data_IF_660399550833
#
_entry.id   IF_660399550833
#
_cell.length_a   1.000
_cell.length_b   1.000
_cell.length_c   1.000
_cell.angle_alpha   90.00
_cell.angle_beta   90.00
_cell.angle_gamma   90.00
#
_symmetry.space_group_name_H-M   'P 1'
#
loop_
_entity.id
_entity.type
_entity.pdbx_description
1 polymer ?
#
# COMPACT_ATOMS: atom_id res chain seq x y z
N UNK A 1 -12.04 -8.80 -24.77
CA UNK A 1 -13.21 -9.65 -23.99
C UNK A 1 -13.03 -11.40 -23.89
N UNK A 2 -11.29 -11.38 -23.90
CA UNK A 2 -11.24 -12.99 -23.01
C UNK A 2 -11.00 -12.75 -21.84
N UNK A 3 -10.87 -11.66 -21.11
CA UNK A 3 -9.96 -11.42 -19.92
C UNK A 3 -11.42 -11.39 -18.96
N UNK A 4 -12.15 -12.27 -18.41
CA UNK A 4 -12.51 -12.92 -17.14
C UNK A 4 -12.38 -12.39 -16.17
N UNK A 5 -13.35 -11.38 -14.66
CA UNK A 5 -14.88 -11.82 -15.48
C UNK A 5 -15.08 -10.26 -15.86
N UNK A 6 -13.60 -9.18 -16.24
CA UNK A 6 -14.59 -8.12 -17.19
C UNK A 6 -14.87 -8.48 -18.31
N UNK A 7 -14.40 -9.35 -18.83
CA UNK A 7 -15.54 -9.50 -20.68
C UNK A 7 -16.78 -9.32 -19.78
N UNK A 8 -17.32 -9.46 -18.85
CA UNK A 8 -18.91 -9.39 -18.47
C UNK A 8 -19.69 -8.25 -18.68
N UNK A 9 -18.48 -7.23 -18.18
CA UNK A 9 -18.88 -5.82 -18.21
C UNK A 9 -19.76 -4.98 -19.31
N UNK A 10 -20.45 -4.23 -19.42
CA UNK A 10 -21.35 -3.36 -20.40
C UNK A 10 -20.67 -2.79 -21.36
N UNK A 11 -20.24 -2.52 -22.49
CA UNK A 11 -19.59 -2.16 -23.87
C UNK A 11 -19.16 -0.67 -23.43
N UNK A 12 -19.83 -0.38 -23.08
CA UNK A 12 -19.79 1.18 -22.50
C UNK A 12 -18.69 1.29 -21.53
N UNK A 13 -18.56 0.23 -20.73
CA UNK A 13 -17.60 0.36 -19.68
C UNK A 13 -16.38 0.08 -20.07
N UNK A 14 -16.57 -1.50 -21.71
CA UNK A 14 -15.18 -2.10 -21.73
C UNK A 14 -14.25 -1.29 -22.46
N UNK A 15 -15.00 -0.32 -23.46
CA UNK A 15 -14.04 0.62 -24.17
C UNK A 15 -13.09 1.91 -23.36
N UNK A 16 -13.70 2.53 -22.61
CA UNK A 16 -12.82 3.02 -21.45
C UNK A 16 -11.12 2.26 -21.01
N UNK A 17 -11.87 0.93 -20.71
CA UNK A 17 -10.90 -0.02 -19.79
C UNK A 17 -9.66 -0.06 -20.96
N UNK A 18 -10.27 -0.92 -22.22
CA UNK A 18 -9.19 -1.13 -23.14
C UNK A 18 -8.27 0.13 -23.21
N UNK A 19 -8.69 1.08 -23.39
CA UNK A 19 -8.08 2.22 -23.48
C UNK A 19 -6.93 2.50 -22.34
N UNK A 20 -7.15 2.27 -21.30
CA UNK A 20 -6.33 2.18 -20.21
C UNK A 20 -5.32 1.54 -19.74
N UNK A 21 -5.13 0.03 -21.19
CA UNK A 21 -4.42 -1.03 -20.49
C UNK A 21 -3.26 -0.74 -21.16
N UNK A 22 -2.40 -1.30 -20.21
CA UNK A 22 -0.68 -0.70 -20.71
C UNK A 22 -0.11 -2.03 -21.24
N UNK A 23 0.47 -2.46 -22.13
CA UNK A 23 1.36 -3.43 -22.99
C UNK A 23 2.86 -3.72 -22.20
N UNK A 24 3.25 -4.53 -21.09
CA UNK A 24 4.27 -4.48 -20.41
C UNK A 24 4.95 -5.78 -20.81
N UNK A 25 6.46 -5.87 -21.18
CA UNK A 25 7.36 -7.30 -21.44
C UNK A 25 7.67 -7.32 -20.06
N UNK A 26 8.27 -8.39 -19.59
CA UNK A 26 9.13 -8.55 -18.34
C UNK A 26 10.47 -9.65 -18.43
N UNK A 27 11.28 -9.40 -18.28
CA UNK A 27 12.72 -10.18 -18.17
C UNK A 27 11.81 -11.31 -17.00
N UNK A 28 13.14 -12.51 -17.24
CA UNK A 28 12.96 -13.16 -16.47
C UNK A 28 13.97 -12.67 -14.68
N UNK A 29 13.07 -13.08 -13.80
CA UNK A 29 13.41 -12.38 -12.43
C UNK A 29 13.44 -11.08 -12.10
N UNK A 30 12.66 -10.20 -13.21
CA UNK A 30 12.15 -8.82 -13.28
C UNK A 30 10.25 -9.37 -12.21
N UNK A 31 10.79 -8.19 -11.60
CA UNK A 31 9.39 -7.80 -10.79
C UNK A 31 8.32 -6.92 -10.95
N UNK A 32 6.82 -7.82 -11.11
CA UNK A 32 6.32 -6.88 -11.11
C UNK A 32 5.53 -6.05 -10.14
N UNK A 33 5.75 -6.27 -9.10
CA UNK A 33 5.72 -5.84 -7.80
C UNK A 33 6.47 -6.42 -6.82
N UNK A 34 7.20 -5.77 -5.48
CA UNK A 34 7.50 -6.08 -4.35
C UNK A 34 6.97 -6.46 -3.29
N UNK A 35 7.36 -7.44 -1.99
CA UNK A 35 6.03 -7.54 -0.88
C UNK A 35 6.39 -6.13 -0.22
N UNK A 36 6.86 -4.81 -0.25
CA UNK A 36 6.33 -3.78 0.49
C UNK A 36 5.87 -2.70 0.05
N UNK A 37 4.62 -3.20 -2.00
CA UNK A 37 3.86 -2.14 -1.76
C UNK A 37 2.83 -2.83 -2.33
N UNK A 38 1.61 -1.98 -3.22
CA UNK A 38 0.44 -2.84 -3.48
C UNK A 38 0.61 -3.18 -4.37
N UNK A 39 0.21 -4.12 -5.31
CA UNK A 39 0.32 -4.17 -6.88
C UNK A 39 -0.14 -2.77 -7.91
N UNK A 40 0.78 -2.16 -8.66
CA UNK A 40 0.75 -1.28 -9.79
C UNK A 40 -0.79 -1.33 -10.38
N UNK A 41 -1.30 -2.27 -10.70
CA UNK A 41 -2.37 -3.11 -11.33
C UNK A 41 -2.85 -4.49 -10.97
N UNK A 42 -3.72 -4.44 -11.92
CA UNK A 42 -4.24 -6.26 -12.30
C UNK A 42 -3.48 -6.33 -13.40
N UNK A 43 -2.50 -7.23 -13.40
CA UNK A 43 -2.17 -7.69 -14.96
C UNK A 43 -2.56 -9.00 -15.18
N UNK A 44 -3.22 -9.50 -16.67
CA UNK A 44 -3.79 -10.31 -17.27
C UNK A 44 -2.01 -11.22 -18.41
N UNK A 45 -1.69 -12.10 -17.51
CA UNK A 45 -0.44 -12.86 -18.55
C UNK A 45 -1.19 -13.31 -20.32
N UNK A 46 -0.57 -12.54 -21.35
CA UNK A 46 -0.55 -12.33 -22.47
C UNK A 46 0.12 -13.96 -22.87
N UNK A 47 1.51 -13.83 -22.80
CA UNK A 47 2.48 -15.00 -22.82
C UNK A 47 3.31 -14.75 -22.05
N UNK A 48 4.12 -16.28 -21.21
CA UNK A 48 5.03 -16.42 -20.45
C UNK A 48 4.35 -16.82 -19.51
N UNK A 49 5.20 -16.81 -18.08
CA UNK A 49 5.27 -17.51 -16.85
C UNK A 49 5.52 -16.46 -15.54
N UNK A 50 4.49 -16.26 -14.78
CA UNK A 50 4.94 -15.16 -13.68
C UNK A 50 5.13 -16.34 -12.45
N UNK A 51 5.28 -15.60 -11.42
CA UNK A 51 5.84 -16.57 -10.09
C UNK A 51 5.15 -15.23 -8.85
N UNK A 52 3.84 -16.02 -8.14
CA UNK A 52 3.37 -15.42 -6.90
C UNK A 52 4.24 -15.49 -6.14
N UNK A 53 5.37 -14.66 -4.97
CA UNK A 53 5.80 -15.03 -4.33
C UNK A 53 5.56 -14.98 -2.56
N UNK A 54 6.23 -15.56 -1.95
CA UNK A 54 5.66 -14.83 -0.46
C UNK A 54 7.57 -15.46 0.56
N UNK A 55 7.17 -14.78 1.82
CA UNK A 55 8.35 -15.15 2.92
C UNK A 55 8.04 -16.34 3.33
N UNK A 56 8.96 -17.26 3.38
CA UNK A 56 9.15 -18.28 4.66
C UNK A 56 9.46 -17.71 6.18
N UNK A 57 9.80 -18.58 7.19
CA UNK A 57 9.53 -17.95 8.78
C UNK A 57 11.46 -17.30 8.49
N UNK A 58 12.70 -17.51 7.87
CA UNK A 58 13.59 -17.27 7.93
C UNK A 58 13.98 -15.58 6.66
N UNK A 59 12.58 -14.86 6.08
CA UNK A 59 12.28 -14.21 5.22
C UNK A 59 13.27 -14.81 4.01
N UNK A 60 13.13 -15.62 3.48
CA UNK A 60 13.72 -16.21 2.53
C UNK A 60 12.31 -16.25 1.55
N UNK A 61 12.61 -15.92 0.35
CA UNK A 61 11.60 -16.19 -0.96
C UNK A 61 11.68 -17.35 -1.16
N UNK A 62 9.96 -17.82 -1.56
CA UNK A 62 9.48 -19.07 -1.90
C UNK A 62 8.36 -18.78 -3.01
N UNK A 63 8.22 -20.11 -4.09
CA UNK A 63 6.59 -19.78 -4.57
C UNK A 63 5.81 -20.22 -4.01
N UNK A 64 4.78 -18.81 -3.97
CA UNK A 64 2.91 -19.76 -3.54
C UNK A 64 2.47 -19.95 -4.41
N UNK A 65 2.36 -19.56 -5.93
CA UNK A 65 1.51 -19.94 -7.06
C UNK A 65 2.56 -19.35 -8.45
N UNK A 66 2.06 -20.33 -9.46
CA UNK A 66 2.95 -20.01 -11.37
C UNK A 66 1.36 -19.45 -11.56
N UNK A 67 1.62 -18.34 -12.46
CA UNK A 67 0.92 -17.73 -12.87
C UNK A 67 1.01 -17.85 -15.10
N UNK A 68 0.44 -18.81 -15.33
CA UNK A 68 0.33 -18.62 -16.59
C UNK A 68 -0.50 -17.91 -17.38
N UNK A 69 -0.55 -18.08 -18.87
CA UNK A 69 -1.02 -17.19 -19.97
C UNK A 69 -2.47 -17.53 -20.05
N UNK A 70 -3.09 -16.55 -19.71
CA UNK A 70 -4.67 -16.48 -19.42
C UNK A 70 -4.85 -15.90 -18.24
N UNK A 71 -4.27 -16.20 -16.96
CA UNK A 71 -4.49 -15.89 -16.07
C UNK A 71 -4.25 -14.15 -15.42
N UNK A 72 -4.93 -14.07 -14.36
CA UNK A 72 -4.67 -12.72 -13.44
C UNK A 72 -3.63 -12.35 -12.47
N UNK A 73 -3.51 -11.72 -11.75
CA UNK A 73 -2.37 -11.27 -10.66
C UNK A 73 -2.52 -10.22 -10.30
N UNK A 74 -2.08 -9.86 -9.00
CA UNK A 74 -2.47 -8.19 -8.28
C UNK A 74 -4.05 -8.18 -7.65
N UNK A 75 -4.80 -8.65 -8.26
CA UNK A 75 -6.22 -8.12 -7.83
C UNK A 75 -6.17 -8.48 -6.34
N UNK A 76 -5.66 -9.45 -5.98
CA UNK A 76 -6.37 -9.93 -4.67
C UNK A 76 -5.60 -9.01 -3.48
N UNK A 77 -4.01 -8.48 -4.22
CA UNK A 77 -3.40 -7.49 -2.99
C UNK A 77 -4.53 -6.79 -2.56
N UNK A 78 -4.66 -6.01 -3.81
CA UNK A 78 -5.24 -4.63 -4.25
C UNK A 78 -7.14 -4.99 -3.44
N UNK A 79 -8.02 -5.80 -3.75
CA UNK A 79 -8.80 -6.15 -2.82
C UNK A 79 -9.04 -5.93 -1.45
N UNK A 80 -7.76 -6.88 -1.07
CA UNK A 80 -7.70 -6.62 0.49
C UNK A 80 -7.22 -5.53 1.08
N UNK A 81 -6.17 -4.83 0.04
CA UNK A 81 -5.31 -3.58 0.56
C UNK A 81 -4.29 -4.33 1.61
N UNK A 82 -3.52 -5.43 1.29
CA UNK A 82 -2.43 -6.01 2.36
C UNK A 82 -1.58 -6.50 1.29
N UNK A 83 -0.53 -5.96 2.23
CA UNK A 83 1.26 -6.02 0.96
C UNK A 83 1.49 -7.76 1.81
N UNK A 84 2.71 -7.78 1.73
CA UNK A 84 3.74 -9.23 2.22
C UNK A 84 3.55 -10.06 1.05
N UNK A 85 3.43 -9.98 -0.11
CA UNK A 85 3.29 -11.17 -1.52
C UNK A 85 4.11 -10.52 -2.67
N UNK A 86 5.08 -11.13 -3.45
CA UNK A 86 5.86 -10.36 -4.38
C UNK A 86 5.13 -11.38 -6.01
N UNK A 87 5.50 -10.52 -6.84
CA UNK A 87 5.19 -11.44 -8.15
C UNK A 87 6.48 -10.89 -9.30
N UNK A 88 6.92 -12.12 -9.95
CA UNK A 88 8.42 -12.19 -10.60
C UNK A 88 8.16 -13.08 -11.84
N UNK A 89 8.74 -12.06 -13.13
CA UNK A 89 8.89 -13.25 -14.01
C UNK A 89 9.11 -14.35 -13.78
N UNK A 90 9.10 -16.07 -14.50
CA UNK A 90 9.92 -17.27 -14.39
C UNK A 90 10.37 -16.99 -15.76
N UNK A 91 9.85 -16.56 -16.72
CA UNK A 91 9.97 -16.55 -18.22
C UNK A 91 9.85 -15.01 -18.82
N UNK A 92 10.59 -14.91 -20.00
CA UNK A 92 9.99 -13.55 -20.58
C UNK A 92 8.56 -13.85 -20.92
N UNK A 93 7.57 -12.40 -20.33
CA UNK A 93 6.16 -12.46 -20.51
C UNK A 93 5.73 -11.21 -20.53
N UNK A 94 4.72 -11.30 -21.58
CA UNK A 94 4.27 -9.98 -21.78
C UNK A 94 2.67 -9.96 -21.38
N UNK A 95 2.27 -8.96 -20.44
CA UNK A 95 1.41 -8.80 -19.74
C UNK A 95 0.37 -7.53 -20.37
N UNK A 96 -0.88 -7.77 -20.18
CA UNK A 96 -1.73 -6.34 -20.07
C UNK A 96 -1.71 -6.01 -18.80
N UNK A 97 -1.45 -5.15 -18.51
CA UNK A 97 -1.44 -4.22 -17.12
C UNK A 97 -2.80 -3.08 -17.13
N UNK A 98 -3.81 -3.45 -16.28
CA UNK A 98 -4.97 -2.21 -16.17
C UNK A 98 -4.49 -1.44 -14.92
N UNK A 99 -4.59 -0.13 -14.79
CA UNK A 99 -3.71 0.23 -13.75
C UNK A 99 -4.44 0.16 -12.45
N UNK A 100 -4.05 0.36 -11.31
CA UNK A 100 -4.22 0.19 -9.77
C UNK A 100 -5.78 1.06 -9.99
N UNK A 101 -5.80 2.40 -10.07
CA UNK A 101 -6.65 3.48 -9.74
C UNK A 101 -7.80 2.86 -10.42
N UNK A 102 -7.94 2.57 -12.12
CA UNK A 102 -8.69 2.38 -12.76
C UNK A 102 -9.68 1.11 -12.06
N UNK A 103 -8.61 -0.12 -11.85
CA UNK A 103 -9.17 -1.50 -11.43
C UNK A 103 -10.17 -0.84 -10.30
N UNK A 104 -9.60 0.10 -9.13
CA UNK A 104 -10.22 -0.20 -7.84
C UNK A 104 -11.76 0.97 -7.94
N UNK A 105 -11.32 1.73 -8.97
CA UNK A 105 -12.67 2.76 -9.28
C UNK A 105 -14.12 1.44 -9.86
N UNK A 106 -13.60 0.68 -11.06
CA UNK A 106 -14.75 -0.14 -11.34
C UNK A 106 -14.68 -1.29 -10.70
N UNK A 107 -14.15 -1.82 -9.46
CA UNK A 107 -14.67 -2.54 -8.02
C UNK A 107 -15.51 -1.44 -6.92
N UNK A 108 -15.07 -0.59 -6.95
CA UNK A 108 -15.70 0.70 -6.03
C UNK A 108 -17.61 0.22 -6.61
N UNK A 109 -17.68 0.84 -8.06
CA UNK A 109 -18.69 0.95 -8.55
C UNK A 109 -19.31 0.22 -9.01
N UNK A 110 -19.04 -1.55 -9.00
CA UNK A 110 -19.64 -2.41 -9.21
C UNK A 110 -19.77 -3.91 -8.59
N UNK A 111 -20.37 -3.98 -7.83
CA UNK A 111 -21.52 -4.78 -6.83
C UNK A 111 -21.24 -6.52 -7.63
N UNK A 112 -21.45 -6.19 -9.09
CA UNK A 112 -21.79 -7.86 -9.31
C UNK A 112 -20.05 -8.33 -9.39
N UNK A 113 -19.31 -7.22 -9.79
CA UNK A 113 -17.75 -7.97 -10.08
C UNK A 113 -17.54 -7.93 -8.66
N UNK A 114 -17.86 -7.47 -7.56
CA UNK A 114 -17.22 -6.99 -6.39
C UNK A 114 -17.49 -8.95 -5.61
N UNK A 115 -19.31 -9.53 -6.28
CA UNK A 115 -19.27 -10.62 -6.20
C UNK A 115 -18.56 -11.79 -6.88
N UNK A 116 -18.48 -11.75 -8.51
CA UNK A 116 -17.95 -12.45 -9.06
C UNK A 116 -16.33 -13.11 -8.28
N UNK A 117 -15.95 -11.55 -7.65
CA UNK A 117 -14.04 -11.52 -7.63
C UNK A 117 -14.26 -11.98 -5.89
N UNK A 118 -15.19 -12.56 -5.33
CA UNK A 118 -15.68 -12.80 -4.02
C UNK A 118 -15.43 -14.73 -4.13
N UNK A 119 -14.48 -15.19 -4.91
CA UNK A 119 -14.14 -16.56 -4.62
C UNK A 119 -13.13 -16.78 -3.82
N UNK A 120 -12.41 -17.66 -3.01
CA UNK A 120 -11.76 -18.21 -2.80
C UNK A 120 -10.60 -18.32 -3.61
N UNK A 121 -9.37 -18.11 -3.11
CA UNK A 121 -7.94 -18.45 -3.80
C UNK A 121 -7.34 -18.56 -2.50
N UNK A 122 -6.15 -19.18 -3.34
CA UNK A 122 -4.55 -19.52 -2.71
C UNK A 122 -3.90 -18.19 -2.05
N UNK A 123 -3.81 -17.26 -2.93
CA UNK A 123 -2.88 -15.85 -2.47
C UNK A 123 -3.68 -15.54 -0.94
N UNK A 124 -5.10 -15.68 -0.96
CA UNK A 124 -6.28 -15.06 0.06
C UNK A 124 -5.66 -15.92 1.53
N UNK A 125 -5.99 -17.44 1.03
CA UNK A 125 -6.20 -18.40 1.93
C UNK A 125 -4.57 -18.44 2.94
N UNK A 126 -4.16 -18.43 1.92
CA UNK A 126 -2.64 -18.62 2.91
C UNK A 126 -2.17 -17.41 3.39
N UNK A 127 -2.33 -16.00 2.85
CA UNK A 127 -1.90 -15.22 3.50
C UNK A 127 -2.56 -15.03 4.75
N UNK A 128 -4.16 -14.91 4.76
CA UNK A 128 -4.75 -15.08 6.07
C UNK A 128 -4.49 -16.14 7.00
N UNK A 129 -4.52 -17.52 6.55
CA UNK A 129 -3.79 -18.60 7.40
C UNK A 129 -2.47 -18.00 8.39
N UNK A 130 -1.69 -17.14 7.27
CA UNK A 130 -0.51 -17.08 7.20
C UNK A 130 -0.03 -16.03 8.86
N UNK A 131 -1.48 -15.05 8.26
CA UNK A 131 -1.30 -13.65 9.68
C UNK A 131 -2.42 -14.27 10.88
N UNK A 132 -2.91 -15.01 10.82
CA UNK A 132 -3.93 -15.63 11.78
C UNK A 132 -3.23 -16.19 13.16
N UNK A 133 -3.04 -15.41 14.27
CA UNK A 133 -2.70 -15.69 15.44
C UNK A 133 -2.92 -17.13 16.52
N UNK A 134 -1.96 -18.09 15.61
CA UNK A 134 -2.57 -19.48 16.97
C UNK A 134 -1.33 -19.97 17.05
N UNK A 135 -1.50 -20.52 18.55
CA UNK A 135 -0.68 -20.89 19.38
C UNK A 135 0.61 -22.06 18.93
N UNK A 136 -0.03 -22.64 17.63
CA UNK A 136 0.51 -23.58 16.34
C UNK A 136 0.51 -23.30 15.29
N UNK A 137 0.83 -22.29 14.80
CA UNK A 137 1.08 -22.33 13.55
C UNK A 137 2.39 -23.13 12.69
N UNK A 138 1.46 -23.71 11.66
CA UNK A 138 2.77 -24.46 10.83
C UNK A 138 3.28 -23.69 9.94
N UNK A 139 5.03 -24.10 9.63
CA UNK A 139 5.20 -23.95 8.22
C UNK A 139 4.79 -22.87 7.42
N UNK A 140 5.21 -22.17 6.76
CA UNK A 140 4.73 -21.10 5.35
C UNK A 140 4.51 -22.39 4.31
N UNK A 141 5.56 -23.14 3.84
CA UNK A 141 5.58 -24.33 3.00
C UNK A 141 4.29 -25.15 3.49
N UNK A 142 4.30 -25.31 5.14
CA UNK A 142 3.13 -26.60 5.35
C UNK A 142 1.57 -25.74 4.97
N UNK A 143 1.30 -24.04 5.13
CA UNK A 143 0.60 -23.15 4.89
C UNK A 143 -0.07 -23.41 3.56
N UNK A 144 1.13 -23.23 2.66
CA UNK A 144 0.80 -23.30 1.23
C UNK A 144 0.16 -24.40 0.87
N UNK A 145 0.85 -25.72 1.55
CA UNK A 145 0.55 -27.04 0.82
C UNK A 145 -1.30 -27.07 1.42
N UNK A 146 -1.74 -27.08 2.92
CA UNK A 146 -3.01 -26.84 2.82
C UNK A 146 -3.94 -25.86 1.97
N UNK A 147 -3.71 -24.48 2.33
CA UNK A 147 -4.26 -23.83 0.99
C UNK A 147 -4.60 -24.39 -0.02
N UNK A 148 -3.75 -25.28 -0.87
CA UNK A 148 -4.22 -25.55 -2.19
C UNK A 148 -5.03 -26.23 -1.69
N UNK A 149 -4.88 -27.51 -0.82
CA UNK A 149 -5.73 -28.93 -0.71
C UNK A 149 -6.86 -27.93 -0.08
N UNK A 150 -7.01 -27.04 0.23
CA UNK A 150 -8.36 -26.61 0.30
C UNK A 150 -9.15 -26.52 -0.63
N UNK A 151 -8.55 -25.13 -1.73
CA UNK A 151 -9.32 -25.14 -2.84
C UNK A 151 -9.34 -26.39 -3.86
N UNK A 152 -8.71 -27.31 -3.89
CA UNK A 152 -9.73 -28.84 -4.62
C UNK A 152 -10.45 -29.52 -4.07
N UNK A 153 -10.37 -29.64 -3.03
CA UNK A 153 -10.88 -30.92 -2.03
C UNK A 153 -12.04 -30.42 -1.16
N UNK A 154 -12.01 -29.08 -0.22
CA UNK A 154 -13.11 -28.26 0.27
C UNK A 154 -13.35 -27.11 -0.34
N UNK A 155 -13.42 -26.24 -1.49
CA UNK A 155 -13.98 -25.43 -2.11
C UNK A 155 -15.15 -24.75 -1.48
N UNK A 156 -16.13 -25.87 -1.79
CA UNK A 156 -17.01 -25.45 -0.91
C UNK A 156 -17.72 -24.94 0.18
N UNK A 157 -16.69 -25.74 1.07
CA UNK A 157 -16.51 -25.03 2.53
C UNK A 157 -15.90 -23.76 2.56
N UNK A 158 -15.09 -23.09 1.59
CA UNK A 158 -14.48 -21.74 1.69
C UNK A 158 -15.61 -20.86 0.98
N UNK A 159 -16.04 -19.56 1.81
CA UNK A 159 -16.76 -18.67 1.90
C UNK A 159 -15.66 -17.99 2.01
N UNK A 160 -16.30 -16.83 0.90
CA UNK A 160 -15.87 -15.24 1.54
C UNK A 160 -16.64 -14.31 1.52
N UNK A 161 -16.79 -13.73 2.54
CA UNK A 161 -18.10 -12.48 2.85
C UNK A 161 -17.57 -11.24 2.31
N UNK A 162 -17.93 -10.78 1.64
CA UNK A 162 -17.90 -9.16 1.49
C UNK A 162 -18.67 -8.06 2.29
N UNK A 163 -18.18 -7.41 2.80
CA UNK A 163 -19.03 -6.38 3.76
C UNK A 163 -18.53 -5.01 3.46
N UNK A 164 -19.55 -4.33 2.77
CA UNK A 164 -19.57 -2.68 1.96
C UNK A 164 -18.84 -1.59 2.93
N UNK A 165 -18.62 -0.55 2.46
CA UNK A 165 -18.02 0.70 3.39
C UNK A 165 -19.40 0.89 3.85
N UNK A 166 -18.78 1.23 5.26
CA UNK A 166 -19.96 1.43 6.51
C UNK A 166 -20.29 1.32 8.18
N UNK A 167 -20.98 1.40 8.99
CA UNK A 167 -21.30 0.35 10.02
C UNK A 167 -21.91 -0.64 9.89
N UNK A 168 -21.35 -1.90 10.91
CA UNK A 168 -22.07 -2.87 10.51
C UNK A 168 -22.27 -3.44 11.93
N UNK A 169 -23.46 -4.32 11.98
CA UNK A 169 -23.47 -5.10 13.73
C UNK A 169 -23.85 -6.36 12.94
N UNK A 170 -23.41 -7.04 13.94
CA UNK A 170 -24.11 -8.74 13.58
C UNK A 170 -24.43 -9.26 14.84
N UNK A 171 -25.60 -10.15 14.83
CA UNK A 171 -25.58 -11.04 16.03
C UNK A 171 -24.45 -12.50 16.55
N UNK A 172 -25.16 -12.55 17.65
CA UNK A 172 -24.27 -13.94 18.29
C UNK A 172 -23.91 -14.75 17.43
N UNK A 173 -25.11 -15.39 16.51
CA UNK A 173 -24.75 -16.78 15.27
C UNK A 173 -23.79 -16.04 14.49
N UNK A 174 -23.13 -15.00 14.09
CA UNK A 174 -22.72 -14.61 13.08
C UNK A 174 -20.74 -14.73 13.61
N UNK A 175 -20.52 -15.30 12.67
CA UNK A 175 -19.08 -16.35 12.45
C UNK A 175 -18.72 -17.58 12.73
N UNK A 176 -18.03 -18.32 13.33
CA UNK A 176 -16.40 -17.74 12.97
C UNK A 176 -15.95 -17.14 11.42
N UNK A 177 -15.45 -16.06 11.82
CA UNK A 177 -14.69 -15.39 10.00
C UNK A 177 -13.47 -14.91 10.37
N UNK A 178 -12.56 -14.68 9.74
CA UNK A 178 -10.79 -14.59 9.26
C UNK A 178 -11.15 -13.07 8.43
N UNK A 179 -10.41 -12.45 8.92
CA UNK A 179 -10.10 -10.78 8.68
C UNK A 179 -9.62 -10.78 7.15
N UNK A 180 -9.45 -10.86 6.08
CA UNK A 180 -9.05 -10.86 4.86
C UNK A 180 -8.45 -9.45 4.72
N UNK A 181 -8.92 -8.45 4.89
CA UNK A 181 -8.68 -6.81 4.61
C UNK A 181 -7.87 -5.75 5.33
N UNK A 182 -7.27 -4.78 5.58
CA UNK A 182 -6.99 -3.84 6.07
C UNK A 182 -8.02 -3.15 6.64
N UNK A 183 -9.03 -2.93 5.64
CA UNK A 183 -9.68 -2.03 5.83
C UNK A 183 -10.88 -1.84 7.21
N UNK A 184 -10.65 -2.38 8.10
CA UNK A 184 -11.28 -2.46 9.47
C UNK A 184 -11.43 -2.06 10.53
N UNK A 185 -11.75 -1.03 10.86
CA UNK A 185 -11.38 -0.20 12.31
C UNK A 185 -10.88 -1.27 13.26
N UNK A 186 -9.98 -1.19 13.92
CA UNK A 186 -9.56 -1.96 15.28
C UNK A 186 -9.39 -3.86 14.95
N UNK A 187 -9.70 -4.06 13.72
CA UNK A 187 -8.84 -4.72 13.41
C UNK A 187 -7.97 -5.80 11.99
N UNK A 188 -6.81 -6.12 12.26
CA UNK A 188 -5.77 -6.57 11.53
C UNK A 188 -6.57 -8.01 10.59
N UNK A 189 -5.67 -8.17 9.66
CA UNK A 189 -5.86 -9.33 8.83
C UNK A 189 -5.47 -10.12 9.84
N UNK A 190 -5.96 -11.46 9.27
CA UNK A 190 -5.65 -12.91 9.90
C UNK A 190 -6.61 -13.38 11.45
N UNK A 191 -6.60 -11.69 11.93
CA UNK A 191 -7.94 -11.85 13.27
C UNK A 191 -8.82 -12.39 13.29
N UNK A 192 -9.80 -13.40 14.19
CA UNK A 192 -10.95 -14.18 14.22
C UNK A 192 -11.99 -12.91 14.91
N UNK A 193 -13.16 -12.86 14.06
CA UNK A 193 -14.16 -12.06 14.15
C UNK A 193 -15.45 -13.05 14.85
N UNK A 194 -15.87 -12.60 15.98
CA UNK A 194 -17.11 -13.82 16.31
C UNK A 194 -18.13 -12.67 16.52
N UNK A 195 -19.02 -12.74 16.12
CA UNK A 195 -20.66 -12.45 16.92
C UNK A 195 -20.64 -12.48 18.16
N UNK A 196 -21.69 -11.46 19.26
CA UNK A 196 -22.11 -10.07 18.70
C UNK A 196 -21.06 -9.13 18.41
N UNK A 197 -20.68 -8.80 17.24
CA UNK A 197 -19.82 -7.50 16.61
C UNK A 197 -20.66 -5.96 16.29
N UNK A 198 -19.48 -5.36 16.20
CA UNK A 198 -19.95 -3.87 16.06
C UNK A 198 -18.67 -3.94 14.90
N UNK A 199 -18.38 -3.33 13.90
CA UNK A 199 -17.29 -2.86 12.96
C UNK A 199 -17.66 -1.86 12.32
N UNK A 200 -16.60 -1.25 11.74
CA UNK A 200 -16.56 -0.43 10.38
C UNK A 200 -15.69 -0.73 9.87
N UNK A 201 -15.96 -0.20 8.56
CA UNK A 201 -15.66 -0.77 6.88
C UNK A 201 -14.83 0.57 6.85
N UNK A 202 -14.25 0.96 6.00
CA UNK A 202 -13.39 2.37 5.83
C UNK A 202 -13.35 2.32 4.25
N UNK A 203 -12.99 3.50 4.03
CA UNK A 203 -12.43 3.64 2.47
C UNK A 203 -14.04 3.74 2.18
N UNK A 204 -14.01 3.49 0.37
CA UNK A 204 -14.67 2.94 -0.61
C UNK A 204 -14.91 1.58 -0.63
N UNK A 205 -13.54 0.89 -0.73
CA UNK A 205 -13.51 -0.49 -0.88
C UNK A 205 -14.36 -1.16 0.45
N UNK A 206 -15.14 -2.75 -0.27
CA UNK A 206 -15.57 -3.49 0.66
C UNK A 206 -14.84 -4.09 1.61
N UNK A 207 -14.96 -4.94 2.89
CA UNK A 207 -13.78 -5.62 3.51
C UNK A 207 -14.05 -6.98 3.43
N UNK A 208 -13.19 -7.94 3.31
CA UNK A 208 -13.15 -9.55 2.70
C UNK A 208 -12.59 -9.95 3.80
N UNK A 209 -14.11 -11.46 4.09
CA UNK A 209 -13.34 -12.07 5.43
C UNK A 209 -13.18 -13.50 4.79
N UNK A 210 -12.76 -14.26 5.48
CA UNK A 210 -13.06 -15.93 4.90
C UNK A 210 -13.74 -16.59 6.06
N UNK A 211 -14.53 -17.27 5.67
CA UNK A 211 -15.07 -18.77 6.74
C UNK A 211 -13.99 -19.10 7.36
N UNK A 212 -14.05 -19.47 8.99
CA UNK A 212 -13.08 -20.00 9.21
C UNK A 212 -13.26 -21.95 9.84
N UNK A 213 -13.08 -22.82 9.17
CA UNK A 213 -13.14 -23.63 9.08
C UNK A 213 -12.39 -24.46 10.60
N UNK A 214 -12.79 -25.35 11.08
CA UNK A 214 -12.24 -25.99 12.52
C UNK A 214 -10.90 -26.46 11.85
N UNK A 215 -10.55 -26.34 10.81
CA UNK A 215 -8.92 -26.74 10.67
C UNK A 215 -8.00 -25.28 9.90
N UNK A 216 -8.51 -24.16 10.23
CA UNK A 216 -7.83 -22.80 9.97
C UNK A 216 -7.24 -22.05 10.89
N UNK A 217 -6.25 -21.74 11.44
CA UNK A 217 -4.85 -23.18 10.28
C UNK A 217 -4.94 -24.36 11.08
N UNK A 218 -4.40 -25.24 10.08
CA UNK A 218 -4.43 -26.59 10.90
C UNK A 218 -3.54 -27.29 11.75
N UNK A 219 -3.71 -27.36 12.43
CA UNK A 219 -2.99 -27.80 14.50
C UNK A 219 -1.97 -28.85 13.79
N UNK A 220 -2.41 -29.95 12.84
CA UNK A 220 -1.58 -30.73 12.33
C UNK A 220 -2.28 -31.60 11.26
N UNK A 221 -1.33 -31.56 10.06
CA UNK A 221 -1.98 -32.66 9.05
C UNK A 221 -0.97 -33.69 8.77
N UNK A 222 -1.83 -35.17 9.23
CA UNK A 222 -1.51 -36.36 8.62
C UNK A 222 -0.76 -36.32 7.12
N UNK A 223 0.40 -36.76 7.01
CA UNK A 223 1.02 -37.24 5.87
C UNK A 223 0.25 -37.78 4.68
N UNK A 224 -0.57 -36.71 4.17
CA UNK A 224 -1.01 -37.14 2.51
C UNK A 224 0.45 -37.35 1.94
N UNK A 225 0.35 -38.07 1.06
CA UNK A 225 1.30 -38.30 -0.29
C UNK A 225 0.70 -37.50 -1.34
N UNK A 226 1.57 -36.55 -1.10
CA UNK A 226 1.95 -35.35 -2.67
C UNK A 226 1.47 -36.54 -4.26
N UNK A 227 0.55 -36.10 -4.32
CA UNK A 227 0.14 -36.11 -5.17
C UNK A 227 0.30 -34.69 -6.11
N UNK A 228 1.68 -34.21 -6.46
CA UNK A 228 1.71 -33.69 -7.52
C UNK A 228 0.89 -33.68 -8.68
N UNK A 229 -0.28 -33.13 -8.74
CA UNK A 229 -1.11 -32.58 -9.76
C UNK A 229 0.16 -31.91 -10.94
N UNK A 230 0.72 -32.76 -11.55
CA UNK A 230 1.29 -32.90 -12.78
C UNK A 230 -0.32 -32.55 -13.87
N UNK A 231 -1.16 -31.97 -13.91
CA UNK A 231 -2.45 -31.45 -14.55
C UNK A 231 -1.38 -31.07 -15.92
N UNK A 232 -1.22 -31.96 -16.99
CA UNK A 232 -0.70 -31.57 -17.98
C UNK A 232 -1.10 -30.33 -18.52
N UNK A 233 -0.68 -29.59 -18.49
CA UNK A 233 -1.14 -28.00 -19.90
C UNK A 233 -1.56 -29.12 -20.91
N UNK A 234 -2.43 -29.13 -21.25
CA UNK A 234 -3.00 -29.21 -22.68
C UNK A 234 -2.91 -27.39 -23.31
N UNK A 235 -2.32 -27.42 -24.24
CA UNK A 235 -1.64 -26.21 -24.81
C UNK A 235 -3.17 -25.59 -25.11
N UNK A 236 -3.81 -24.57 -24.78
CA UNK A 236 -4.79 -24.24 -25.42
C UNK A 236 -4.43 -23.82 -26.86
N UNK A 237 -5.37 -23.77 -27.67
CA UNK A 237 -5.37 -23.60 -29.02
C UNK A 237 -5.57 -22.27 -29.21
N UNK A 238 -4.78 -21.58 -29.81
CA UNK A 238 -4.66 -20.12 -29.95
C UNK A 238 -5.76 -19.87 -30.73
N UNK A 239 -7.08 -19.11 -29.92
CA UNK A 239 -8.11 -18.74 -30.61
C UNK A 239 -7.38 -17.33 -31.35
N UNK A 240 -7.41 -17.35 -33.04
CA UNK A 240 -6.80 -16.38 -33.69
C UNK A 240 -8.09 -15.25 -33.50
N UNK A 241 -7.98 -14.36 -32.96
CA UNK A 241 -8.33 -12.32 -32.64
C UNK A 241 -7.54 -11.48 -33.42
N UNK A 242 -7.70 -11.77 -34.68
CA UNK A 242 -6.49 -10.72 -35.37
C UNK A 242 -6.75 -8.88 -34.09
N UNK A 243 -5.67 -9.34 -33.31
CA UNK A 243 -5.32 -8.04 -32.51
C UNK A 243 -4.37 -7.68 -33.11
N UNK A 244 -4.72 -6.09 -33.55
CA UNK A 244 -3.07 -5.13 -33.95
C UNK A 244 -1.87 -5.47 -32.75
N UNK A 245 -0.73 -5.85 -33.36
CA UNK A 245 -0.02 -5.89 -32.56
C UNK A 245 0.32 -4.91 -31.39
N UNK A 246 0.26 -4.45 -30.39
CA UNK A 246 0.59 -3.42 -29.62
C UNK A 246 2.28 -3.26 -29.60
N UNK A 247 2.86 -2.00 -29.47
CA UNK A 247 3.77 -1.61 -28.93
C UNK A 247 4.25 -2.61 -27.86
N UNK A 248 5.11 -3.00 -27.39
CA UNK A 248 5.23 -3.84 -26.25
C UNK A 248 6.41 -2.75 -25.18
N UNK A 249 5.91 -2.41 -24.39
CA UNK A 249 6.88 -1.98 -23.73
C UNK A 249 7.92 -2.46 -23.04
N UNK A 250 9.15 -2.37 -22.83
CA UNK A 250 9.97 -3.07 -21.59
C UNK A 250 9.95 -1.96 -20.44
N UNK A 251 9.74 -2.76 -19.36
CA UNK A 251 9.24 -1.96 -18.26
C UNK A 251 11.09 -1.43 -17.72
N UNK A 252 10.83 -0.28 -17.95
CA UNK A 252 12.09 -0.04 -17.33
C UNK A 252 12.21 0.85 -15.82
N UNK A 253 10.37 1.22 -15.43
CA UNK A 253 10.18 2.38 -15.01
C UNK A 253 9.96 1.96 -13.64
N UNK A 254 10.22 0.34 -12.99
CA UNK A 254 8.78 -0.15 -11.85
C UNK A 254 9.56 0.51 -10.18
N UNK A 255 10.42 1.00 -10.15
CA UNK A 255 10.96 1.74 -9.05
C UNK A 255 10.68 3.44 -8.69
N UNK A 256 10.32 4.19 -9.60
CA UNK A 256 9.91 5.68 -9.27
C UNK A 256 8.26 6.25 -9.05
N UNK A 257 7.29 4.76 -8.88
CA UNK A 257 6.10 5.43 -8.67
C UNK A 257 5.38 5.07 -7.08
N UNK A 258 6.24 5.11 -6.15
CA UNK A 258 6.07 4.30 -4.84
C UNK A 258 5.06 5.28 -3.81
N UNK A 259 5.58 6.61 -4.06
CA UNK A 259 5.18 7.77 -3.31
C UNK A 259 4.00 8.42 -4.06
N UNK A 260 4.15 8.34 -5.37
CA UNK A 260 2.40 8.93 -5.64
C UNK A 260 1.27 7.92 -5.60
N UNK A 261 1.89 6.91 -5.89
CA UNK A 261 0.70 6.01 -5.52
C UNK A 261 -0.16 5.49 -4.23
N UNK A 262 0.75 5.92 -2.84
CA UNK A 262 0.19 5.83 -1.51
C UNK A 262 -0.90 6.52 -1.14
N UNK A 263 -0.80 8.30 -1.54
CA UNK A 263 -1.98 8.81 -1.60
C UNK A 263 -3.51 8.54 -2.18
N UNK A 264 -3.44 8.20 -3.56
CA UNK A 264 -4.90 7.56 -3.73
C UNK A 264 -5.18 6.52 -3.50
N UNK A 265 -4.95 5.75 -3.10
CA UNK A 265 -4.79 4.64 -1.85
C UNK A 265 -5.59 4.60 -0.51
N UNK A 266 -5.26 6.01 0.60
CA UNK A 266 -5.96 6.45 1.19
C UNK A 266 -7.32 6.60 1.15
N UNK A 267 -8.05 7.26 -0.04
CA UNK A 267 -9.27 7.50 -0.38
C UNK A 267 -9.98 5.98 -0.71
N UNK A 268 -8.97 5.23 -1.07
CA UNK A 268 -10.04 3.71 -1.31
C UNK A 268 -9.86 2.87 -0.29
N UNK A 269 -8.66 2.40 0.87
CA UNK A 269 -9.19 1.45 1.50
C UNK A 269 -9.74 2.41 3.00
N UNK A 270 -9.51 3.88 3.07
CA UNK A 270 -8.96 4.68 4.20
C UNK A 270 -7.31 4.54 4.70
N UNK A 271 -7.14 4.67 5.71
CA UNK A 271 -5.88 5.04 5.86
C UNK A 271 -5.21 3.28 5.89
N UNK A 272 -4.39 3.05 4.91
CA UNK A 272 -3.71 1.59 4.51
C UNK A 272 -2.77 1.60 6.09
N UNK A 273 -2.77 0.78 6.84
CA UNK A 273 -1.88 0.15 8.18
C UNK A 273 -1.94 1.29 8.99
N UNK A 274 -3.35 1.25 9.16
CA UNK A 274 -3.79 1.47 10.64
C UNK A 274 -3.39 0.10 11.97
N UNK A 275 -2.23 -0.29 11.98
CA UNK A 275 -2.01 -0.91 12.83
C UNK A 275 -1.21 -0.17 13.68
N UNK A 276 -1.95 1.13 13.61
CA UNK A 276 -1.34 2.33 14.59
C UNK A 276 0.16 2.71 13.92
N UNK A 277 0.69 2.81 12.92
CA UNK A 277 1.92 3.24 12.47
C UNK A 277 2.01 4.47 11.71
N UNK A 278 2.81 5.21 12.31
CA UNK A 278 2.93 6.97 11.56
C UNK A 278 3.66 6.40 11.02
N UNK A 279 3.93 7.49 9.58
CA UNK A 279 5.32 7.39 8.47
C UNK A 279 6.68 7.61 9.41
N UNK A 280 7.10 6.79 8.93
CA UNK A 280 8.77 6.59 9.66
C UNK A 280 10.07 6.72 8.54
N UNK A 281 10.73 7.81 8.68
CA UNK A 281 11.63 7.96 8.12
C UNK A 281 13.32 8.08 8.28
N UNK A 282 13.93 7.27 7.95
CA UNK A 282 14.81 6.88 8.99
C UNK A 282 16.24 8.39 8.17
N UNK A 283 17.38 8.61 9.69
CA UNK A 283 18.20 9.74 8.63
C UNK A 283 19.10 10.07 10.01
N UNK A 284 20.55 10.42 9.77
CA UNK A 284 21.48 10.57 10.68
C UNK A 284 21.95 11.65 10.04
N UNK A 285 22.38 12.92 10.91
CA UNK A 285 23.23 14.04 11.12
C UNK A 285 22.55 15.48 10.95
N UNK A 286 23.12 16.29 10.90
CA UNK A 286 22.72 17.84 11.19
C UNK A 286 21.41 18.29 10.47
N UNK A 287 22.04 17.90 8.89
CA UNK A 287 20.88 17.72 7.86
C UNK A 287 19.97 16.81 7.51
N UNK A 288 20.54 15.45 7.52
CA UNK A 288 19.23 14.43 7.31
C UNK A 288 18.45 14.02 8.50
N UNK A 289 18.39 14.26 9.90
CA UNK A 289 18.14 14.00 11.16
C UNK A 289 16.22 15.08 10.64
N UNK A 290 16.37 16.40 10.29
CA UNK A 290 15.81 17.50 10.58
C UNK A 290 14.93 17.43 8.95
N UNK A 291 15.67 16.20 7.88
CA UNK A 291 15.12 16.44 6.44
C UNK A 291 14.05 15.44 6.89
N UNK A 292 14.43 14.15 7.67
CA UNK A 292 13.44 12.91 7.62
C UNK A 292 12.38 13.71 8.24
N UNK A 293 12.09 14.34 9.67
CA UNK A 293 11.27 14.79 10.37
C UNK A 293 10.24 15.61 9.77
N UNK A 294 11.16 16.47 9.21
CA UNK A 294 10.33 17.55 7.74
C UNK A 294 9.35 16.42 6.93
N UNK A 295 10.01 15.42 5.90
CA UNK A 295 9.57 14.18 5.29
C UNK A 295 8.64 13.68 5.80
N UNK A 296 8.16 12.92 7.39
CA UNK A 296 7.45 12.40 8.18
C UNK A 296 6.50 13.13 8.00
N UNK A 297 6.20 14.54 8.46
CA UNK A 297 5.18 15.08 8.36
C UNK A 297 4.92 15.59 6.89
N UNK A 298 5.38 16.32 6.28
CA UNK A 298 4.98 16.34 4.68
C UNK A 298 4.39 14.90 4.37
N UNK A 299 4.73 13.77 4.66
CA UNK A 299 3.90 12.44 4.41
C UNK A 299 2.56 12.55 5.31
N UNK A 300 2.49 12.28 6.76
CA UNK A 300 1.30 12.73 7.22
C UNK A 300 0.57 13.28 6.77
N UNK A 301 0.76 14.98 6.34
CA UNK A 301 -0.35 15.75 6.11
C UNK A 301 -0.39 15.91 4.43
N UNK A 302 0.17 14.84 3.83
CA UNK A 302 0.34 14.77 2.19
C UNK A 302 0.69 15.89 1.66
N UNK A 303 1.44 16.56 1.79
CA UNK A 303 1.99 17.69 0.97
C UNK A 303 3.69 17.44 -0.07
N UNK A 304 3.72 17.93 -1.21
CA UNK A 304 4.51 18.22 -1.82
C UNK A 304 5.79 18.67 -1.69
N UNK A 305 7.16 17.40 -1.42
CA UNK A 305 8.48 17.61 -0.46
C UNK A 305 9.34 18.33 -1.58
N UNK A 306 9.98 19.27 -1.67
CA UNK A 306 11.21 19.28 -2.56
C UNK A 306 12.36 19.27 -1.64
N UNK A 307 13.16 18.08 -1.78
CA UNK A 307 13.88 17.60 -1.28
C UNK A 307 15.34 18.61 -1.37
N UNK A 308 15.38 18.92 -2.82
CA UNK A 308 17.33 19.60 -2.98
C UNK A 308 16.91 21.12 -2.45
N UNK A 309 15.73 21.69 -2.53
CA UNK A 309 15.33 23.30 -1.97
C UNK A 309 15.24 23.16 -0.11
N UNK A 310 14.60 22.25 0.34
CA UNK A 310 14.65 22.27 1.72
C UNK A 310 16.11 21.45 2.48
N UNK A 311 16.88 20.85 1.08
CA UNK A 311 17.95 20.37 1.94
C UNK A 311 19.27 21.77 2.09
N UNK A 312 19.01 22.49 0.55
CA UNK A 312 19.45 23.70 0.61
C UNK A 312 19.29 24.55 1.92
N UNK A 313 17.92 24.51 1.92
CA UNK A 313 17.65 25.67 3.42
C UNK A 313 18.39 25.23 4.65
N UNK A 314 18.30 23.92 4.58
CA UNK A 314 18.55 23.48 6.29
C UNK A 314 20.20 23.54 5.97
N UNK A 315 21.02 23.15 4.93
CA UNK A 315 22.30 23.31 4.95
C UNK A 315 22.42 24.91 5.39
N UNK A 316 21.90 25.62 4.73
CA UNK A 316 22.46 27.23 5.17
C UNK A 316 21.79 27.76 6.41
N UNK A 317 21.03 27.22 7.02
CA UNK A 317 20.72 27.28 8.47
C UNK A 317 21.22 26.98 9.33
N UNK A 318 21.80 25.89 8.83
CA UNK A 318 23.29 25.28 9.63
C UNK A 318 24.54 26.09 9.68
N UNK A 319 25.42 26.30 8.53
CA UNK A 319 26.21 27.35 8.16
C UNK A 319 26.33 28.69 9.10
N UNK A 320 24.75 29.25 9.16
CA UNK A 320 24.38 29.81 10.00
C UNK A 320 24.38 30.26 11.44
N UNK A 321 24.76 28.58 12.02
CA UNK A 321 24.55 28.35 13.58
C UNK A 321 25.89 28.41 14.16
N UNK A 322 26.00 29.93 14.10
CA UNK A 322 27.46 30.20 14.91
C UNK A 322 27.32 29.32 16.85
N UNK A 323 26.42 28.93 16.91
CA UNK A 323 25.90 28.29 18.17
C UNK A 323 26.66 27.05 18.42
N UNK A 324 26.55 26.38 17.32
CA UNK A 324 26.75 25.01 17.04
C UNK A 324 25.94 23.54 17.76
N UNK A 325 24.54 24.92 18.24
CA UNK A 325 23.26 23.88 18.57
C UNK A 325 22.20 23.24 17.66
N UNK A 326 22.79 23.11 16.57
CA UNK A 326 22.22 22.65 14.88
C UNK A 326 20.84 23.23 15.15
N UNK A 327 19.97 22.26 14.14
CA UNK A 327 18.49 22.99 13.46
C UNK A 327 18.01 22.69 14.62
N UNK A 328 16.82 24.40 15.51
CA UNK A 328 16.20 23.70 16.69
C UNK A 328 14.61 24.23 16.17
N UNK A 329 13.88 24.07 17.02
CA UNK A 329 12.29 24.19 17.10
C UNK A 329 11.72 25.74 16.09
N UNK A 330 12.92 26.30 16.33
CA UNK A 330 12.56 27.67 15.72
C UNK A 330 12.55 27.77 14.11
N UNK A 331 13.82 26.94 13.70
CA UNK A 331 14.18 27.06 12.19
C UNK A 331 13.34 25.84 11.70
N UNK A 332 12.43 24.69 12.53
CA UNK A 332 11.95 23.96 11.92
C UNK A 332 10.62 24.64 11.73
N UNK A 333 9.79 25.54 12.58
CA UNK A 333 8.91 26.35 13.10
C UNK A 333 8.86 26.67 11.36
N UNK A 334 9.77 28.08 11.05
CA UNK A 334 9.70 28.33 9.98
C UNK A 334 10.06 27.71 8.84
N UNK A 335 10.68 26.18 8.47
CA UNK A 335 10.55 25.59 7.47
C UNK A 335 9.09 24.68 7.39
N UNK A 336 8.47 24.17 8.04
CA UNK A 336 7.52 23.71 8.22
C UNK A 336 6.11 24.87 7.59
N UNK A 337 6.24 26.16 8.13
CA UNK A 337 5.29 27.15 7.26
C UNK A 337 6.24 27.21 6.34
N UNK A 338 7.12 26.84 5.05
CA UNK A 338 7.30 26.86 3.80
C UNK A 338 6.58 26.01 3.48
N UNK A 339 6.52 24.67 4.25
CA UNK A 339 5.75 23.67 3.28
C UNK A 339 4.49 23.70 3.46
N UNK A 340 3.71 25.13 3.88
CA UNK A 340 2.48 25.25 4.03
C UNK A 340 1.49 24.89 5.23
N UNK A 341 2.36 24.39 6.02
CA UNK A 341 1.95 24.05 7.51
C UNK A 341 1.82 25.32 8.64
N UNK A 342 0.79 24.71 9.52
CA UNK A 342 1.03 25.87 10.91
C UNK A 342 2.10 25.15 11.94
N UNK A 343 3.03 25.57 12.46
CA UNK A 343 3.38 25.30 13.13
C UNK A 343 3.39 26.13 14.89
N UNK A 344 3.16 25.73 15.82
CA UNK A 344 2.75 26.82 17.01
C UNK A 344 3.39 26.05 18.24
N UNK A 345 4.60 27.12 18.73
CA UNK A 345 5.18 26.66 19.99
C UNK A 345 4.30 26.69 21.18
N UNK A 346 4.78 25.55 21.87
CA UNK A 346 3.56 25.62 23.17
C UNK A 346 4.76 24.80 23.98
N UNK A 347 4.23 25.40 25.42
CA UNK A 347 5.49 24.86 26.38
C UNK A 347 4.92 24.10 27.16
N UNK A 348 5.01 22.38 27.59
CA UNK A 348 3.98 21.23 28.35
C UNK A 348 5.22 20.67 29.32
N UNK A 349 4.09 20.39 30.60
CA UNK A 349 4.36 19.94 31.32
C UNK A 349 4.02 18.05 31.01
N UNK A 350 4.52 17.16 31.93
CA UNK A 350 4.23 15.62 31.94
C UNK A 350 2.75 15.35 31.56
N UNK A 351 1.57 16.13 32.07
CA UNK A 351 0.54 16.00 32.50
C UNK A 351 -0.07 16.48 31.24
N UNK A 352 0.36 16.99 30.85
CA UNK A 352 -0.16 18.05 29.46
C UNK A 352 -0.21 17.02 28.38
N UNK A 353 1.05 16.68 28.40
CA UNK A 353 1.44 15.82 26.83
C UNK A 353 0.14 15.17 26.77
N UNK A 354 -0.69 14.30 27.39
CA UNK A 354 -1.70 13.24 27.12
C UNK A 354 -3.05 14.27 26.09
N UNK A 355 -3.05 15.81 25.92
CA UNK A 355 -3.83 16.44 25.75
C UNK A 355 -3.44 17.32 24.42
N UNK A 356 -2.12 17.40 24.48
CA UNK A 356 -1.24 17.34 23.41
C UNK A 356 -1.98 17.69 21.53
N UNK A 357 -2.08 18.92 20.59
CA UNK A 357 -2.63 18.16 19.07
C UNK A 357 -1.21 17.94 18.78
N UNK A 358 -1.50 17.04 17.97
CA UNK A 358 -0.55 15.77 17.56
C UNK A 358 -1.07 15.76 15.86
N UNK A 359 0.22 15.68 15.03
CA UNK A 359 1.42 15.91 15.27
C UNK A 359 2.39 17.27 16.27
N UNK A 360 3.38 16.40 16.35
CA UNK A 360 4.54 17.58 17.23
C UNK A 360 5.76 17.58 16.75
N UNK A 361 6.52 18.44 17.35
CA UNK A 361 8.04 18.27 17.05
C UNK A 361 8.65 18.64 18.60
N UNK A 362 9.49 17.71 18.87
CA UNK A 362 10.09 17.79 19.85
C UNK A 362 12.05 17.26 19.96
N UNK A 363 12.64 18.21 20.24
CA UNK A 363 14.01 18.17 20.51
C UNK A 363 14.71 16.79 21.26
N UNK A 364 15.22 15.56 20.61
CA UNK A 364 16.00 14.57 20.85
C UNK A 364 17.54 14.46 21.19
N UNK A 365 17.81 13.42 21.78
CA UNK A 365 19.32 13.37 21.75
C UNK A 365 19.73 13.98 20.58
N UNK A 366 19.92 13.33 19.40
CA UNK A 366 20.39 13.01 18.40
C UNK A 366 19.75 13.95 17.21
N UNK A 367 19.16 14.90 17.36
CA UNK A 367 18.47 16.12 16.75
C UNK A 367 16.48 15.69 16.92
N UNK A 368 15.71 16.86 16.13
CA UNK A 368 14.51 16.37 16.11
C UNK A 368 13.88 15.30 15.83
N UNK A 369 12.71 14.85 16.60
CA UNK A 369 12.03 14.20 16.45
C UNK A 369 10.27 14.28 16.15
N UNK A 370 9.56 13.40 15.84
CA UNK A 370 8.37 13.53 15.54
C UNK A 370 7.31 12.54 17.09
N UNK A 371 6.69 13.31 17.53
CA UNK A 371 5.45 13.05 18.51
C UNK A 371 4.41 12.95 17.85
N UNK A 372 3.78 11.91 17.36
CA UNK A 372 2.60 10.87 17.09
C UNK A 372 0.98 11.22 17.52
N UNK A 373 1.29 10.39 18.90
CA UNK A 373 0.28 9.85 19.27
C UNK A 373 0.67 9.42 20.84
N UNK A 374 -0.67 9.38 22.03
CA UNK A 374 -0.34 9.17 23.26
C UNK A 374 -1.37 7.78 23.24
N UNK A 375 -0.96 6.94 23.91
CA UNK A 375 -1.83 5.54 24.06
C UNK A 375 -2.51 5.81 25.21
N UNK A 376 -3.83 4.88 25.61
CA UNK A 376 -4.49 4.51 26.81
C UNK A 376 -3.80 4.61 27.76
N UNK A 377 -2.33 4.20 27.88
CA UNK A 377 -1.42 3.69 29.26
C UNK A 377 -0.54 5.38 29.36
N UNK A 378 -0.57 5.85 28.57
CA UNK A 378 0.37 7.28 28.59
C UNK A 378 1.54 7.14 27.97
N UNK A 379 1.88 6.42 27.42
CA UNK A 379 2.85 6.17 26.56
C UNK A 379 2.70 7.05 25.05
N UNK A 380 4.08 7.81 24.87
CA UNK A 380 4.09 8.74 23.70
C UNK A 380 5.02 8.01 22.76
N UNK A 381 3.66 8.13 21.39
CA UNK A 381 5.26 7.51 20.26
C UNK A 381 5.39 7.94 19.48
N UNK A 382 6.93 8.24 20.09
CA UNK A 382 8.06 8.93 18.86
C UNK A 382 8.40 8.20 17.76
N UNK A 383 8.18 9.01 16.59
CA UNK A 383 9.18 8.75 15.44
C UNK A 383 10.38 9.47 15.31
N UNK A 384 11.71 8.48 15.88
CA UNK A 384 12.82 9.05 15.62
C UNK A 384 13.76 8.81 14.76
N UNK A 385 14.15 9.91 14.02
CA UNK A 385 15.04 9.10 12.64
C UNK A 385 16.00 8.57 12.71
N UNK A 386 16.77 8.42 13.71
CA UNK A 386 18.06 7.35 14.39
C UNK A 386 17.83 6.47 14.77
N UNK A 387 16.82 6.92 15.76
CA UNK A 387 16.83 5.04 16.79
C UNK A 387 15.57 4.63 16.25
N UNK A 388 14.43 4.83 15.44
CA UNK A 388 13.57 4.11 15.25
C UNK A 388 12.38 5.14 15.31
N UNK A 389 11.04 3.95 15.49
CA UNK A 389 9.79 4.38 15.76
C UNK A 389 9.48 3.66 16.97
N UNK A 390 8.65 3.97 17.86
CA UNK A 390 8.63 3.26 19.55
C UNK A 390 7.60 4.08 20.30
N UNK A 391 7.36 3.36 21.53
CA UNK A 391 6.48 3.32 22.55
C UNK A 391 7.37 4.02 23.73
N UNK A 392 7.73 5.61 23.86
CA UNK A 392 8.36 6.21 25.32
C UNK A 392 7.47 6.58 26.16
N UNK A 393 8.11 6.61 27.52
CA UNK A 393 7.39 7.23 28.64
C UNK A 393 7.66 9.15 28.38
N UNK A 394 7.04 9.77 28.39
CA UNK A 394 7.11 11.26 28.38
C UNK A 394 8.53 11.97 28.73
N UNK A 395 8.52 11.73 30.43
CA UNK A 395 9.66 11.59 31.08
C UNK A 395 11.00 11.20 30.16
N UNK A 396 11.13 10.40 29.40
CA UNK A 396 12.24 10.30 28.92
C UNK A 396 12.53 10.54 27.61
N UNK A 397 11.47 11.40 26.99
CA UNK A 397 12.22 12.71 26.09
C UNK A 397 13.26 13.43 26.68
N UNK A 398 14.20 13.90 26.12
CA UNK A 398 14.94 15.18 26.20
C UNK A 398 14.37 16.57 26.20
N UNK A 399 15.27 17.12 26.71
CA UNK A 399 14.78 18.79 26.65
C UNK A 399 13.82 19.54 27.58
N UNK A 400 13.70 18.58 28.47
CA UNK A 400 12.67 18.86 29.97
C UNK A 400 14.03 19.95 30.55
N UNK A 401 13.03 21.26 30.76
CA UNK A 401 13.40 22.36 31.75
C UNK A 401 13.48 21.52 33.25
N UNK A 402 14.51 22.61 33.88
CA UNK A 402 14.45 22.66 35.40
C UNK A 402 13.18 22.82 36.08
N UNK A 403 12.52 23.22 35.68
CA UNK A 403 10.96 23.46 36.07
C UNK A 403 9.84 22.57 35.32
N UNK A 404 10.47 21.50 35.09
CA UNK A 404 9.59 20.00 34.12
C UNK A 404 8.77 20.53 33.09
N UNK A 405 9.18 21.98 31.91
CA UNK A 405 8.53 22.01 31.22
C UNK A 405 9.29 21.46 30.02
N UNK A 406 8.65 20.84 28.78
CA UNK A 406 8.79 20.84 27.44
C UNK A 406 8.36 21.82 26.78
N UNK A 407 9.50 22.23 25.74
CA UNK A 407 9.04 22.84 24.56
C UNK A 407 8.58 22.02 23.35
N UNK A 408 7.36 22.17 22.48
CA UNK A 408 7.24 21.41 21.77
C UNK A 408 6.42 22.22 20.37
N UNK A 409 6.65 21.72 19.28
CA UNK A 409 5.96 22.63 18.33
C UNK A 409 5.00 21.87 17.66
N UNK A 410 3.56 21.89 17.92
CA UNK A 410 2.38 21.39 17.41
C UNK A 410 2.28 21.89 15.96
N UNK A 411 2.15 21.15 15.40
CA UNK A 411 1.80 21.06 13.49
C UNK A 411 0.27 20.62 13.18
N UNK A 412 -0.32 21.40 12.65
CA UNK A 412 -1.29 21.43 11.94
C UNK A 412 -1.46 21.80 10.47
N UNK A 413 -2.42 21.81 9.70
CA UNK A 413 -2.98 22.14 8.23
C UNK A 413 -2.79 23.86 8.51
N UNK A 414 -2.42 24.64 7.63
CA UNK A 414 -2.76 26.27 7.60
C UNK A 414 -3.54 26.39 6.50
N UNK A 415 -4.14 27.74 6.29
CA UNK A 415 -5.09 27.98 5.17
C UNK A 415 -4.46 28.20 4.07
N UNK A 416 -2.97 27.90 3.85
CA UNK A 416 -2.12 28.12 2.44
C UNK A 416 -1.40 26.58 2.12
N UNK A 417 -2.07 25.56 2.85
CA UNK A 417 -1.41 24.24 3.10
C UNK A 417 -2.32 23.65 0.92
N UNK A 418 -1.43 23.73 0.29
CA UNK A 418 -1.47 23.41 -1.08
C UNK A 418 -2.97 22.53 -1.09
N UNK A 419 -3.94 22.62 -1.88
CA UNK A 419 -5.44 21.66 -1.62
C UNK A 419 -5.31 21.28 -3.35
N UNK A 420 -4.28 21.57 -3.91
CA UNK A 420 -4.38 21.19 -5.37
C UNK A 420 -2.65 20.95 -5.69
N UNK A 421 -2.33 19.35 -5.94
CA UNK A 421 -1.20 19.21 -6.72
C UNK A 421 -0.74 19.93 -7.70
N UNK A 422 0.39 20.05 -8.39
CA UNK A 422 0.93 20.02 -9.86
C UNK A 422 0.62 18.40 -10.53
N UNK A 423 -0.26 18.87 -11.68
CA UNK A 423 -0.36 17.49 -12.62
C UNK A 423 -0.36 18.34 -13.84
N UNK A 424 -0.39 17.25 -15.01
CA UNK A 424 -0.46 17.25 -16.30
C UNK A 424 -1.32 18.56 -16.88
N UNK A 425 -2.38 18.51 -16.31
CA UNK A 425 -2.83 19.68 -16.71
C UNK A 425 -2.43 21.28 -16.96
N UNK A 426 -1.35 21.67 -15.77
CA UNK A 426 -0.67 22.32 -15.95
C UNK A 426 0.26 22.46 -17.21
N UNK A 427 0.61 21.68 -17.82
CA UNK A 427 1.64 21.51 -19.57
C UNK A 427 0.76 21.81 -20.18
N UNK A 428 -0.68 22.07 -20.21
CA UNK A 428 -2.04 21.76 -21.50
C UNK A 428 -1.93 23.15 -21.82
N UNK A 429 -1.59 24.37 -20.95
CA UNK A 429 -1.78 26.09 -21.29
C UNK A 429 -0.34 25.67 -22.19
N UNK A 430 0.66 25.42 -21.86
CA UNK A 430 2.05 25.47 -22.44
C UNK A 430 2.18 24.80 -24.02
N UNK A 431 1.27 23.50 -23.73
CA UNK A 431 1.05 22.68 -25.41
C UNK A 431 -0.03 23.21 -26.39
N UNK A 432 -0.70 24.28 -25.74
CA UNK A 432 -1.67 24.76 -26.24
C UNK A 432 -1.22 25.55 -27.71
N UNK A 433 0.01 26.90 -26.81
CA UNK A 433 0.44 27.62 -27.90
C UNK A 433 1.28 27.28 -28.64
N UNK A 434 1.58 26.09 -28.94
CA UNK A 434 2.49 24.92 -30.26
C UNK A 434 1.65 24.23 -30.60
N UNK A 435 0.66 23.95 -30.49
CA UNK A 435 -0.08 22.83 -31.34
C UNK A 435 -0.23 22.89 -32.68
N UNK A 436 0.24 24.14 -33.05
CA UNK A 436 0.36 23.64 -34.95
C UNK A 436 1.88 23.23 -35.09
N UNK A 437 2.69 23.64 -34.57
CA UNK A 437 4.14 22.66 -34.75
C UNK A 437 3.92 21.49 -34.36
N UNK A 438 3.16 21.31 -33.19
CA UNK A 438 3.60 19.77 -32.93
C UNK A 438 2.58 19.09 -33.55
N UNK A 439 1.57 19.20 -33.89
CA UNK A 439 1.15 18.71 -35.55
C UNK A 439 1.71 18.55 -36.69
N UNK A 440 2.31 19.80 -37.24
CA UNK A 440 3.62 19.54 -38.15
C UNK A 440 4.59 18.63 -37.57
N UNK A 441 5.11 18.20 -36.91
CA UNK A 441 5.63 17.01 -36.24
C UNK A 441 5.50 16.04 -36.49
N UNK A 442 4.00 15.87 -36.00
CA UNK A 442 3.48 14.67 -35.90
C UNK A 442 3.51 14.14 -37.58
N UNK A 443 2.69 14.90 -38.24
CA UNK A 443 2.27 14.66 -39.88
C UNK A 443 3.53 14.39 -40.38
N UNK A 444 4.68 15.20 -40.00
CA UNK A 444 5.92 15.13 -40.99
C UNK A 444 6.54 13.48 -40.27
N UNK A 445 7.08 13.12 -39.24
CA UNK A 445 7.01 12.29 -38.62
C UNK A 445 6.50 11.05 -39.19
N UNK A 446 4.79 10.83 -39.58
CA UNK A 446 3.97 10.15 -40.11
C UNK A 446 4.54 9.43 -41.11
N UNK A 447 4.96 10.54 -42.13
CA UNK A 447 5.49 10.44 -43.80
C UNK A 447 6.66 9.67 -43.99
N UNK A 448 7.46 10.52 -42.48
CA UNK A 448 8.34 9.47 -42.79
C UNK A 448 8.39 7.91 -41.85
N UNK A 449 8.10 7.85 -41.21
CA UNK A 449 7.75 6.24 -41.00
C UNK A 449 6.58 5.24 -41.85
N UNK A 450 6.44 6.03 -43.16
CA UNK A 450 5.84 4.98 -44.00
C UNK A 450 6.76 5.16 -45.02
#
# INVERSE_FOLDING_TARGET
>A
RAWEPFSQLPEERLAPLAESLQALQLRPGQKLFDYTALPPGVALVAKGQLRLLSLDERDEPFTLQRIGAGEMVGHIGLMRGVTGQAVAAALPSQLWLMPQATFLELLSADEGLQRTLAQPNLEELFAVAAASPSPRTPSRTVLRDWASHQLSEAAAQQQVLVIPPGEHSFGPEWGPWLLSSSNVDGFVPGEELLGPLRLRVRGKLPARLLSKGAATPPAQMPAALVVAADAGAQDPQPTEAELLEPDWQESSTAIVAVEQQHQALEDWYGRLGDDGSFPHLSGAGPVETPMACLRMLARQFDLPFRRDVLKRILEDQLARDAEGKGIGLLQLAAISDLLGLRASPMSVNEAQIVRLPMPALAIGRDGPVVLWSVDASGQLLVGDPVSGQGLIQPRALQGWSEEGELEVLCVERSARTPKKRFGLAWFLPALQQHKTVLVQVLVASFFVQL
#
